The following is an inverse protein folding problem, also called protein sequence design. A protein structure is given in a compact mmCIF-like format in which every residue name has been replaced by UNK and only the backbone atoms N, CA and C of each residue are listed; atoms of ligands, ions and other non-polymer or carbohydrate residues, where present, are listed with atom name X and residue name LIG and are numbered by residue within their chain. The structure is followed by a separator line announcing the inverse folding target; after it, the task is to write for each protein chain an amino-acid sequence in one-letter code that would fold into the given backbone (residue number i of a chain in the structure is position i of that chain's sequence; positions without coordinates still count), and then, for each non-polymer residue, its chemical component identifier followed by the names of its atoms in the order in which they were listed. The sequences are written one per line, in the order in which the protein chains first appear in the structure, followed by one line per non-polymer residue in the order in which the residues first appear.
data_IF_202933946606
#
_entry.id   IF_202933946606
#
_cell.length_a   1.000
_cell.length_b   1.000
_cell.length_c   1.000
_cell.angle_alpha   90.00
_cell.angle_beta   90.00
_cell.angle_gamma   90.00
#
_symmetry.space_group_name_H-M   'P 1'
#
loop_
_entity.id
_entity.type
_entity.pdbx_description
1 polymer ?
#
# COMPACT_ATOMS: atom_id res chain seq x y z
N UNK A 1 19.70 -12.73 -31.61
CA UNK A 1 18.57 -13.02 -30.21
C UNK A 1 18.63 -11.43 -29.50
N UNK A 2 17.61 -10.81 -29.14
CA UNK A 2 17.82 -9.68 -28.49
C UNK A 2 17.49 -9.55 -27.00
N UNK A 3 17.66 -9.27 -26.51
CA UNK A 3 17.66 -8.91 -24.93
C UNK A 3 16.98 -7.59 -24.37
N UNK A 4 16.16 -7.94 -23.65
CA UNK A 4 15.93 -6.34 -23.16
C UNK A 4 16.72 -5.84 -22.11
N UNK A 5 16.67 -4.44 -22.62
CA UNK A 5 17.00 -3.53 -21.66
C UNK A 5 16.64 -3.01 -20.62
N UNK A 6 16.33 -3.42 -19.40
CA UNK A 6 15.18 -2.36 -18.68
C UNK A 6 15.89 -1.48 -17.46
N UNK A 7 15.19 -0.28 -17.37
CA UNK A 7 15.93 0.13 -16.05
C UNK A 7 15.32 0.11 -14.76
N UNK A 8 16.42 0.48 -13.60
CA UNK A 8 15.83 0.66 -12.32
C UNK A 8 14.99 1.30 -11.65
N UNK A 9 13.95 2.00 -12.51
CA UNK A 9 13.56 3.21 -11.96
C UNK A 9 12.27 2.69 -11.09
N UNK A 10 12.29 3.33 -10.15
CA UNK A 10 11.06 3.09 -8.87
C UNK A 10 10.00 3.01 -9.57
N UNK A 11 8.94 2.22 -9.59
CA UNK A 11 7.44 2.21 -9.54
C UNK A 11 6.63 2.51 -8.22
N UNK A 12 5.46 2.82 -8.41
CA UNK A 12 4.77 3.25 -7.59
C UNK A 12 3.77 1.80 -6.90
N UNK A 13 3.78 1.19 -5.81
CA UNK A 13 3.30 0.40 -5.57
C UNK A 13 1.64 0.74 -4.74
N UNK A 14 1.00 -0.62 -5.21
CA UNK A 14 -0.45 -0.21 -4.31
C UNK A 14 -0.75 -1.26 -3.57
N UNK A 15 -1.65 -0.96 -2.42
CA UNK A 15 -2.31 -1.98 -1.23
C UNK A 15 -4.39 -1.67 -1.91
N UNK A 16 -4.10 -3.13 -1.93
CA UNK A 16 -5.94 -3.47 -2.32
C UNK A 16 -6.48 -4.11 -1.05
N UNK A 17 -7.75 -3.17 -0.42
CA UNK A 17 -8.68 -4.16 -0.33
C UNK A 17 -9.74 -4.28 -1.64
N UNK A 18 -10.14 -5.97 -1.65
CA UNK A 18 -11.04 -6.45 -2.50
C UNK A 18 -12.15 -7.29 -2.12
N UNK A 19 -13.07 -7.44 -2.95
CA UNK A 19 -13.88 -8.17 -2.47
C UNK A 19 -14.64 -8.26 -1.19
N UNK A 20 -14.86 -9.48 -0.55
CA UNK A 20 -15.50 -9.56 0.99
C UNK A 20 -14.15 -9.47 1.88
N UNK A 21 -12.74 -10.17 1.64
CA UNK A 21 -11.78 -10.57 2.95
C UNK A 21 -10.53 -10.42 2.16
N UNK A 22 -10.49 -9.84 1.04
CA UNK A 22 -8.91 -9.86 0.30
C UNK A 22 -8.10 -8.74 0.35
N UNK A 23 -6.98 -8.90 1.44
CA UNK A 23 -6.12 -7.85 0.87
C UNK A 23 -5.00 -8.39 0.47
N UNK A 24 -4.49 -6.92 -0.41
CA UNK A 24 -3.05 -6.99 -1.15
C UNK A 24 -1.83 -5.87 -0.61
N UNK A 25 -0.51 -6.40 0.42
CA UNK A 25 -0.02 -5.12 0.52
C UNK A 25 0.70 -4.43 -0.52
N UNK A 26 1.42 -3.34 0.08
CA UNK A 26 2.22 -2.63 -0.86
C UNK A 26 3.71 -3.75 -1.50
N UNK A 27 3.90 -4.83 -0.80
CA UNK A 27 4.78 -5.57 -1.14
C UNK A 27 4.39 -7.08 -1.30
N UNK A 28 2.89 -7.20 -2.03
CA UNK A 28 2.70 -8.00 -2.76
C UNK A 28 2.12 -9.26 -1.84
N UNK A 29 2.27 -8.97 -0.74
CA UNK A 29 1.83 -9.92 0.16
C UNK A 29 0.22 -9.94 0.05
N UNK A 30 -0.44 -11.13 0.14
CA UNK A 30 -2.14 -11.69 -0.01
C UNK A 30 -2.48 -12.45 1.07
N UNK A 31 -3.81 -11.60 1.92
CA UNK A 31 -4.11 -12.08 3.26
C UNK A 31 -5.91 -12.42 2.86
N UNK A 32 -6.08 -12.95 3.65
CA UNK A 32 -8.09 -13.05 4.11
C UNK A 32 -8.08 -12.46 5.39
N UNK A 33 -8.80 -11.40 5.13
CA UNK A 33 -9.27 -10.91 6.33
C UNK A 33 -11.08 -10.44 6.45
N UNK A 34 -11.95 -11.54 6.86
CA UNK A 34 -12.69 -11.24 7.52
C UNK A 34 -13.24 -9.77 8.28
N UNK A 35 -13.69 -8.76 7.92
CA UNK A 35 -13.96 -7.19 8.68
C UNK A 35 -15.39 -7.37 9.28
N UNK A 36 -15.22 -7.33 10.91
CA UNK A 36 -16.14 -6.91 11.63
C UNK A 36 -16.78 -5.63 11.29
N UNK A 37 -17.94 -5.04 11.61
CA UNK A 37 -18.31 -3.49 11.62
C UNK A 37 -17.82 -2.58 12.23
N UNK A 38 -16.55 -2.23 11.75
CA UNK A 38 -15.25 -1.63 12.51
C UNK A 38 -14.71 -0.50 11.60
N UNK A 39 -14.07 0.40 11.86
CA UNK A 39 -13.53 1.16 11.13
C UNK A 39 -12.18 0.79 11.28
N UNK A 40 -11.25 0.12 10.16
CA UNK A 40 -9.84 -0.25 10.44
C UNK A 40 -9.14 0.52 9.34
N UNK A 41 -7.99 1.16 9.99
CA UNK A 41 -7.00 1.74 8.96
C UNK A 41 -5.94 0.93 8.23
N UNK A 42 -6.32 0.91 7.27
CA UNK A 42 -5.76 0.18 5.69
C UNK A 42 -3.86 0.50 5.99
N UNK A 43 -3.85 2.00 5.86
CA UNK A 43 -2.54 2.59 5.54
C UNK A 43 -2.66 3.97 6.70
N UNK A 44 -1.28 4.03 7.35
CA UNK A 44 -1.01 4.99 8.10
C UNK A 44 0.45 5.31 8.24
N UNK A 45 0.52 6.71 8.18
CA UNK A 45 1.57 7.02 7.70
C UNK A 45 2.50 7.42 9.31
N UNK A 46 3.55 6.84 9.34
CA UNK A 46 4.21 7.43 10.63
C UNK A 46 5.14 8.49 10.52
N UNK A 47 4.66 10.16 10.97
CA UNK A 47 5.69 11.23 10.71
C UNK A 47 6.54 11.02 11.94
N UNK A 48 8.08 10.64 11.84
CA UNK A 48 8.93 11.65 12.60
C UNK A 48 8.56 13.00 12.79
N UNK A 49 8.44 13.62 14.46
CA UNK A 49 8.71 14.56 14.35
C UNK A 49 9.55 15.50 13.72
N UNK A 50 9.04 16.22 12.59
CA UNK A 50 9.48 17.43 11.88
C UNK A 50 8.68 18.30 11.57
N UNK A 51 8.36 19.02 12.33
CA UNK A 51 7.86 20.69 12.31
C UNK A 51 7.07 20.91 10.89
N UNK A 52 6.45 20.09 10.15
CA UNK A 52 5.50 20.11 8.59
C UNK A 52 5.02 18.91 8.90
N UNK A 53 3.32 19.29 9.12
CA UNK A 53 2.51 17.96 9.13
C UNK A 53 1.63 18.84 7.51
N UNK A 54 2.61 17.89 6.75
CA UNK A 54 1.25 18.01 5.68
C UNK A 54 -0.12 16.97 5.16
N UNK A 55 -1.30 17.61 5.41
CA UNK A 55 -2.42 16.37 5.42
C UNK A 55 -2.14 16.26 3.96
N UNK A 56 -1.35 14.91 3.82
CA UNK A 56 -1.60 14.18 3.16
C UNK A 56 -2.80 13.14 2.97
N UNK A 57 -4.00 13.19 3.11
CA UNK A 57 -4.78 12.37 3.12
C UNK A 57 -4.91 11.56 1.56
N UNK A 58 -4.45 10.61 1.77
CA UNK A 58 -4.79 9.63 0.18
C UNK A 58 -6.14 9.75 0.00
#
# INVERSE_FOLDING_TARGET
MGKWQCTDDKCSSSCNYYGMSHVKTFDGLEYEFEAAPCTYDLVQVRMRETSHASNAYY
#
